data_IF_430507620348
#
_entry.id   IF_430507620348
#
_cell.length_a   1.000
_cell.length_b   1.000
_cell.length_c   1.000
_cell.angle_alpha   90.00
_cell.angle_beta   90.00
_cell.angle_gamma   90.00
#
_symmetry.space_group_name_H-M   'P 1'
#
loop_
_entity.id
_entity.type
_entity.pdbx_description
1 polymer ?
#
# COMPACT_ATOMS: atom_id res chain seq x y z
N UNK A 1 23.26 -14.24 14.48
CA UNK A 1 22.19 -14.61 13.61
C UNK A 1 22.86 -14.18 12.62
N UNK A 2 22.82 -15.43 11.79
CA UNK A 2 23.54 -15.24 10.11
C UNK A 2 22.05 -14.20 9.51
N UNK A 3 22.77 -13.30 8.78
CA UNK A 3 21.91 -12.30 7.83
C UNK A 3 21.01 -13.16 6.71
N UNK A 4 20.07 -13.01 6.73
CA UNK A 4 18.68 -13.22 5.54
C UNK A 4 19.90 -12.99 4.23
N UNK A 5 19.77 -14.40 2.88
CA UNK A 5 19.98 -13.97 2.39
C UNK A 5 19.15 -13.84 1.02
N UNK A 6 18.15 -12.97 0.67
CA UNK A 6 18.12 -12.85 -0.42
C UNK A 6 18.01 -13.72 -1.82
N UNK A 7 17.92 -14.82 -2.54
CA UNK A 7 17.37 -15.53 -3.09
C UNK A 7 16.98 -14.99 -4.62
N UNK A 8 17.34 -15.23 -5.97
CA UNK A 8 16.50 -14.39 -7.26
C UNK A 8 15.78 -15.63 -7.23
N UNK A 9 14.75 -15.26 -7.75
CA UNK A 9 12.90 -16.10 -7.55
C UNK A 9 12.83 -15.90 -9.10
N UNK A 10 11.83 -16.85 -9.32
CA UNK A 10 11.10 -17.06 -11.15
C UNK A 10 9.95 -16.33 -11.26
N UNK A 11 9.99 -15.57 -10.30
CA UNK A 11 8.73 -14.23 -9.99
C UNK A 11 8.28 -13.44 -11.31
N UNK A 12 7.96 -13.56 -12.03
CA UNK A 12 7.53 -12.35 -13.30
C UNK A 12 7.62 -10.70 -12.22
N UNK A 13 7.78 -9.73 -13.33
CA UNK A 13 7.56 -8.41 -12.59
C UNK A 13 5.87 -8.19 -12.99
N UNK A 14 5.66 -8.89 -13.59
CA UNK A 14 3.93 -8.28 -13.63
C UNK A 14 3.29 -9.42 -12.28
N UNK A 15 4.04 -10.45 -11.59
CA UNK A 15 3.36 -11.21 -10.61
C UNK A 15 3.47 -10.17 -9.60
N UNK A 16 4.66 -9.62 -9.13
CA UNK A 16 5.61 -8.95 -8.12
C UNK A 16 4.29 -7.51 -8.54
N UNK A 17 3.99 -6.82 -9.10
CA UNK A 17 3.35 -5.84 -9.37
C UNK A 17 2.07 -6.43 -8.69
N UNK A 18 1.27 -7.52 -9.27
CA UNK A 18 0.17 -8.03 -8.79
C UNK A 18 -0.22 -8.14 -7.07
N UNK A 19 0.98 -9.16 -6.88
CA UNK A 19 1.13 -9.50 -5.51
C UNK A 19 1.23 -7.97 -4.41
N UNK A 20 1.51 -6.62 -5.22
CA UNK A 20 1.74 -5.99 -4.23
C UNK A 20 0.99 -5.04 -4.18
N UNK A 21 0.30 -5.01 -5.22
CA UNK A 21 -1.67 -4.86 -5.26
C UNK A 21 -2.37 -5.10 -4.67
N UNK A 22 -2.35 -6.70 -4.67
CA UNK A 22 -3.03 -7.38 -3.50
C UNK A 22 -3.02 -6.96 -1.81
N UNK A 23 -1.38 -6.51 -1.68
CA UNK A 23 -1.11 -6.78 -0.35
C UNK A 23 -1.66 -5.36 -0.06
N UNK A 24 -1.69 -4.04 -0.68
CA UNK A 24 -2.36 -2.72 -0.43
C UNK A 24 -3.72 -3.20 -0.25
N UNK A 25 -4.84 -4.08 -1.42
CA UNK A 25 -5.91 -4.26 -1.08
C UNK A 25 -6.33 -5.00 0.51
N UNK A 26 -5.56 -5.51 0.88
CA UNK A 26 -5.35 -6.30 2.06
C UNK A 26 -5.31 -5.59 3.39
N UNK A 27 -4.28 -4.98 3.35
CA UNK A 27 -4.10 -3.48 4.32
C UNK A 27 -5.36 -2.52 4.13
N UNK A 28 -6.16 -2.31 3.04
CA UNK A 28 -6.87 -1.34 3.06
C UNK A 28 -8.49 -1.89 3.31
N UNK A 29 -8.45 -3.35 3.10
CA UNK A 29 -9.69 -3.89 4.09
C UNK A 29 -9.51 -4.08 5.25
N UNK A 30 -8.23 -4.03 6.15
CA UNK A 30 -8.41 -4.04 7.67
C UNK A 30 -8.21 -2.73 7.52
N UNK A 31 -7.61 -1.78 6.91
CA UNK A 31 -7.90 -0.27 7.57
C UNK A 31 -9.46 0.02 7.59
N UNK A 32 -10.45 -0.59 7.03
CA UNK A 32 -12.02 0.17 6.28
C UNK A 32 -12.57 -0.75 8.10
N UNK A 33 -12.15 -1.96 8.57
CA UNK A 33 -12.56 -2.46 9.73
C UNK A 33 -12.12 -1.44 11.11
N UNK A 34 -10.78 -0.91 10.80
CA UNK A 34 -10.58 0.02 12.10
C UNK A 34 -11.60 0.65 11.99
N UNK A 35 -11.68 2.00 10.85
CA UNK A 35 -12.42 3.24 10.72
C UNK A 35 -13.81 2.47 11.09
N UNK A 36 -14.35 1.44 10.61
CA UNK A 36 -15.82 1.34 11.76
C UNK A 36 -15.47 0.70 12.85
N UNK A 37 -14.45 0.03 13.57
CA UNK A 37 -14.54 0.21 15.02
C UNK A 37 -14.56 1.51 15.18
N UNK A 38 -13.57 2.71 14.83
CA UNK A 38 -14.11 4.26 15.41
C UNK A 38 -14.87 4.79 15.08
N UNK A 39 -15.83 3.92 14.28
CA UNK A 39 -17.10 4.83 14.15
C UNK A 39 -17.99 3.81 15.20
N UNK A 40 -17.98 3.06 15.64
CA UNK A 40 -18.64 2.10 16.59
C UNK A 40 -18.59 2.69 17.95
N UNK A 41 -17.31 2.83 18.10
CA UNK A 41 -16.91 3.53 19.46
C UNK A 41 -17.22 4.74 19.49
N UNK A 42 -17.76 5.96 18.78
CA UNK A 42 -18.46 7.17 19.07
C UNK A 42 -19.87 6.72 19.07
N UNK A 43 -20.17 5.80 18.37
CA UNK A 43 -22.19 5.74 18.62
C UNK A 43 -21.67 4.67 20.31
N UNK A 44 -20.88 4.12 21.02
CA UNK A 44 -21.06 3.72 21.67
C UNK A 44 -21.12 4.54 23.33
N UNK A 45 -20.21 5.56 23.02
CA UNK A 45 -20.02 6.73 23.65
C UNK A 45 -21.26 7.64 23.80
N UNK A 46 -21.83 7.50 22.90
CA UNK A 46 -23.32 8.73 22.75
C UNK A 46 -24.59 8.25 23.51
N UNK A 47 -24.29 7.05 23.70
CA UNK A 47 -25.54 5.96 24.87
C UNK A 47 -24.92 5.66 26.18
N UNK A 48 -23.63 6.43 26.58
CA UNK A 48 -23.29 6.00 28.21
C UNK A 48 -24.08 7.26 28.64
N UNK A 49 -24.95 6.77 29.92
CA UNK A 49 -25.70 6.88 31.33
C UNK A 49 -24.82 8.11 32.07
N UNK A 50 -24.69 9.65 31.66
CA UNK A 50 -24.12 10.41 32.35
C UNK A 50 -22.71 10.67 31.21
N UNK A 51 -22.75 10.42 30.59
CA UNK A 51 -21.63 10.86 29.77
C UNK A 51 -21.41 12.24 29.82
N UNK A 52 -20.10 12.80 29.85
CA UNK A 52 -19.74 14.30 30.12
C UNK A 52 -19.50 14.47 28.61
N UNK A 53 -19.75 15.86 27.87
CA UNK A 53 -19.32 16.43 27.03
C UNK A 53 -17.97 16.47 27.06
N UNK A 54 -17.10 16.43 28.36
CA UNK A 54 -15.44 16.64 28.15
C UNK A 54 -15.17 14.76 27.64
N UNK A 55 -15.96 13.59 28.17
CA UNK A 55 -15.64 12.94 27.87
C UNK A 55 -16.12 12.40 26.47
N UNK A 56 -16.66 12.88 25.64
CA UNK A 56 -17.59 12.75 24.33
C UNK A 56 -15.92 13.81 23.68
N UNK A 57 -15.59 14.40 24.33
CA UNK A 57 -14.68 15.53 23.39
C UNK A 57 -12.98 14.31 23.50
N UNK A 58 -13.24 13.52 24.27
CA UNK A 58 -11.54 12.88 24.69
C UNK A 58 -11.72 11.62 23.51
N UNK A 59 -13.54 11.22 23.54
CA UNK A 59 -13.35 10.03 22.63
C UNK A 59 -13.38 10.41 20.94
N UNK A 60 -13.69 11.63 20.64
CA UNK A 60 -13.46 12.16 19.61
C UNK A 60 -12.42 12.74 19.22
N UNK A 61 -11.51 12.40 20.14
CA UNK A 61 -9.46 13.30 20.01
C UNK A 61 -9.36 11.75 20.11
N UNK A 62 -9.07 10.74 20.61
CA UNK A 62 -8.91 9.31 20.38
C UNK A 62 -9.44 9.14 18.82
N UNK A 63 -10.14 9.08 18.22
CA UNK A 63 -10.57 8.99 17.21
C UNK A 63 -9.64 9.76 16.22
N UNK A 64 -10.04 11.14 15.94
CA UNK A 64 -9.37 11.76 15.10
C UNK A 64 -7.57 11.18 15.60
N UNK A 65 -6.86 10.91 15.96
CA UNK A 65 -5.54 10.53 16.43
C UNK A 65 -5.69 8.93 15.39
N UNK A 66 -6.41 8.45 15.77
CA UNK A 66 -6.91 6.92 14.93
C UNK A 66 -6.55 7.34 13.48
N UNK A 67 -7.93 8.01 12.61
CA UNK A 67 -7.92 8.44 11.32
C UNK A 67 -6.31 9.49 10.65
N UNK A 68 -5.68 10.21 11.68
CA UNK A 68 -4.55 11.18 11.47
C UNK A 68 -3.37 10.06 11.04
N UNK A 69 -3.40 8.96 11.90
CA UNK A 69 -2.57 7.66 11.76
C UNK A 69 -2.59 7.01 10.79
N UNK A 70 -4.00 6.60 9.96
CA UNK A 70 -4.58 5.91 8.49
C UNK A 70 -4.33 6.95 7.55
N UNK A 71 -4.28 8.45 7.80
CA UNK A 71 -3.66 8.83 6.81
C UNK A 71 -2.18 9.22 6.64
N UNK A 72 -1.75 8.95 7.53
CA UNK A 72 -0.35 8.71 7.08
C UNK A 72 0.25 7.42 6.22
N UNK A 73 -0.95 6.09 6.82
CA UNK A 73 -0.48 5.04 6.13
C UNK A 73 -0.66 5.24 4.87
N UNK A 74 -1.84 5.51 4.42
CA UNK A 74 -2.26 5.80 3.14
C UNK A 74 -1.60 6.58 2.44
N UNK A 75 -0.56 7.15 2.08
CA UNK A 75 0.35 8.20 1.66
C UNK A 75 1.58 6.63 2.08
N UNK A 76 1.90 6.10 2.88
CA UNK A 76 2.98 5.38 2.59
C UNK A 76 2.79 3.99 1.54
N UNK A 77 1.35 3.70 1.79
CA UNK A 77 0.56 3.10 0.61
C UNK A 77 0.58 3.37 -0.77
N UNK A 78 0.57 4.42 -1.10
CA UNK A 78 0.77 5.07 -2.45
C UNK A 78 2.27 5.15 -2.99
N UNK A 79 2.95 5.42 -2.12
CA UNK A 79 4.23 5.38 -2.06
C UNK A 79 4.79 3.92 -2.77
N UNK A 80 4.52 3.05 -1.99
CA UNK A 80 4.33 1.76 -2.70
C UNK A 80 4.46 1.65 -4.02
N UNK A 81 2.99 1.96 -4.65
CA UNK A 81 2.55 1.78 -5.76
C UNK A 81 3.24 2.90 -6.50
N UNK A 82 3.95 4.08 -6.38
CA UNK A 82 4.58 4.93 -7.56
C UNK A 82 5.82 4.57 -7.61
N UNK A 83 6.63 3.58 -6.42
CA UNK A 83 8.02 2.64 -7.02
C UNK A 83 7.94 2.16 -8.46
N UNK A 84 6.55 1.85 -8.65
CA UNK A 84 6.62 0.69 -9.98
C UNK A 84 6.34 1.80 -11.39
N UNK A 85 5.52 3.03 -11.12
CA UNK A 85 4.93 3.76 -12.38
C UNK A 85 6.20 4.44 -13.18
N UNK A 86 7.67 4.34 -12.34
CA UNK A 86 8.83 4.83 -12.95
C UNK A 86 9.31 3.70 -13.91
N UNK A 87 9.28 2.31 -13.33
CA UNK A 87 9.44 1.18 -14.47
C UNK A 87 8.67 0.52 -15.52
N UNK A 88 7.33 0.95 -15.42
CA UNK A 88 6.72 1.08 -16.68
C UNK A 88 6.97 1.77 -17.98
N UNK A 89 7.52 3.05 -17.94
CA UNK A 89 7.53 3.95 -18.62
C UNK A 89 8.40 3.72 -19.47
N UNK A 90 9.80 2.73 -18.80
CA UNK A 90 11.15 2.86 -19.69
C UNK A 90 10.97 2.29 -20.94
N UNK A 91 10.52 2.64 -21.55
CA UNK A 91 10.54 1.41 -23.15
C UNK A 91 11.75 1.29 -22.72
N UNK A 92 12.43 -0.10 -23.75
CA UNK A 92 12.96 -0.73 -23.84
C UNK A 92 13.99 0.01 -25.61
N UNK A 93 14.63 0.56 -25.04
CA UNK A 93 15.32 1.54 -26.44
C UNK A 93 16.00 0.27 -26.90
N UNK A 94 15.28 -0.27 -28.34
CA UNK A 94 15.76 -1.10 -29.12
C UNK A 94 16.81 -0.27 -29.92
N UNK A 95 17.84 0.25 -29.43
CA UNK A 95 19.03 0.57 -30.59
C UNK A 95 18.95 -0.50 -31.56
N UNK A 96 19.15 -0.35 -32.64
CA UNK A 96 19.41 -0.97 -33.84
C UNK A 96 21.02 -1.31 -33.39
N UNK A 97 21.82 -2.54 -33.22
CA UNK A 97 23.09 -2.90 -33.46
C UNK A 97 23.41 -2.54 -34.53
N UNK A 98 24.47 -1.77 -34.99
CA UNK A 98 24.52 -1.61 -36.47
C UNK A 98 25.84 -2.71 -36.88
N UNK A 99 25.76 -3.73 -36.15
CA UNK A 99 26.83 -4.67 -36.81
C UNK A 99 26.33 -5.78 -37.18
N UNK A 100 24.58 -6.15 -37.43
CA UNK A 100 24.10 -7.58 -37.28
C UNK A 100 24.41 -7.79 -39.18
N UNK A 101 25.85 -8.39 -39.44
CA UNK A 101 25.68 -9.29 -40.85
C UNK A 101 25.54 -10.22 -40.61
N UNK A 102 24.03 -10.96 -41.07
CA UNK A 102 24.01 -11.94 -41.30
C UNK A 102 23.70 -12.54 -43.07
N UNK A 103 25.11 -12.75 -43.39
CA UNK A 103 24.80 -13.46 -44.66
C UNK A 103 24.07 -14.91 -44.90
N UNK A 104 23.38 -14.96 -45.15
CA UNK A 104 22.86 -16.46 -45.62
C UNK A 104 22.57 -16.94 -46.90
N UNK A 105 23.16 -17.35 -47.69
CA UNK A 105 22.75 -18.02 -49.15
C UNK A 105 22.29 -19.13 -49.12
N UNK A 106 21.19 -19.39 -49.63
CA UNK A 106 20.69 -20.09 -50.65
C UNK A 106 19.43 -20.76 -51.00
#
# INVERSE_FOLDING_TARGET
>A
MSMPVIKASNTTQEQAITDLIESIALEQTGLSHIINAEGEKIQAALVIEGVTTKDLLDVNKSVECTVNAISKLELVLQSKLEIFKNEINSKPSITPDPGSTTNTTN
#
